data_IF_962275240537
#
_entry.id   IF_962275240537
#
_cell.length_a   1.000
_cell.length_b   1.000
_cell.length_c   1.000
_cell.angle_alpha   90.00
_cell.angle_beta   90.00
_cell.angle_gamma   90.00
#
_symmetry.space_group_name_H-M   'P 1'
#
loop_
_entity.id
_entity.type
_entity.pdbx_description
1 polymer ?
#
# COMPACT_ATOMS: atom_id res chain seq x y z
N UNK A 1 25.89 -16.56 81.47
CA UNK A 1 24.90 -15.89 82.09
C UNK A 1 24.46 -15.31 80.63
N UNK A 2 23.36 -15.01 80.09
CA UNK A 2 22.61 -14.74 78.67
C UNK A 2 23.49 -14.59 77.54
N UNK A 3 22.90 -15.41 76.34
CA UNK A 3 21.33 -15.19 75.82
C UNK A 3 21.74 -14.48 74.66
N UNK A 4 21.15 -14.48 73.22
CA UNK A 4 20.16 -13.97 72.72
C UNK A 4 20.24 -13.31 71.67
N UNK A 5 20.88 -12.85 70.37
CA UNK A 5 19.73 -12.84 69.48
C UNK A 5 20.01 -11.34 68.82
N UNK A 6 19.98 -10.66 67.42
CA UNK A 6 18.72 -10.87 66.39
C UNK A 6 19.39 -10.28 65.12
N UNK A 7 19.23 -11.47 64.10
CA UNK A 7 18.62 -11.04 62.83
C UNK A 7 19.32 -10.08 61.92
N UNK A 8 20.27 -10.60 61.19
CA UNK A 8 20.05 -11.25 59.59
C UNK A 8 18.87 -10.23 58.64
N UNK A 9 19.99 -9.74 57.42
CA UNK A 9 19.68 -9.69 56.20
C UNK A 9 20.73 -10.45 55.25
N UNK A 10 20.51 -11.01 54.90
CA UNK A 10 21.61 -11.47 53.87
C UNK A 10 20.75 -11.29 51.87
N UNK A 11 21.55 -10.07 51.48
CA UNK A 11 20.81 -10.09 50.50
C UNK A 11 21.57 -10.88 49.06
N UNK A 12 21.25 -11.88 49.00
CA UNK A 12 21.71 -12.33 47.59
C UNK A 12 21.57 -11.52 46.85
N UNK A 13 23.02 -11.74 46.03
CA UNK A 13 23.49 -11.43 44.23
C UNK A 13 23.17 -12.66 43.78
N UNK A 14 22.34 -13.26 43.52
CA UNK A 14 21.67 -14.05 42.16
C UNK A 14 22.53 -13.64 40.88
N UNK A 15 23.77 -14.53 40.56
CA UNK A 15 24.29 -14.55 39.05
C UNK A 15 23.23 -15.53 38.77
N UNK A 16 22.38 -15.22 37.44
CA UNK A 16 21.68 -16.41 37.32
C UNK A 16 22.56 -15.77 35.56
N UNK A 17 23.36 -16.67 35.31
CA UNK A 17 23.87 -17.13 33.85
C UNK A 17 22.80 -17.22 32.84
N UNK A 18 22.12 -15.99 32.44
CA UNK A 18 20.95 -16.81 31.28
C UNK A 18 22.60 -17.29 29.65
N UNK A 19 22.30 -18.87 30.05
CA UNK A 19 22.66 -19.19 28.75
C UNK A 19 21.35 -18.81 27.67
N UNK A 20 22.63 -18.06 26.61
CA UNK A 20 21.70 -17.89 25.47
C UNK A 20 21.59 -19.30 24.91
N UNK A 21 20.52 -19.30 24.30
CA UNK A 21 20.53 -20.89 23.51
C UNK A 21 21.12 -19.79 22.28
N UNK A 22 22.40 -20.37 21.45
CA UNK A 22 22.33 -20.28 19.81
C UNK A 22 21.10 -20.58 19.01
N UNK A 23 20.18 -19.47 18.48
CA UNK A 23 19.19 -19.86 17.45
C UNK A 23 20.39 -20.49 16.34
N UNK A 24 20.33 -22.05 16.39
CA UNK A 24 20.78 -22.28 15.57
C UNK A 24 19.67 -22.50 14.20
N UNK A 25 20.95 -21.66 12.86
CA UNK A 25 19.90 -21.71 11.63
C UNK A 25 18.92 -22.27 11.75
N UNK A 26 17.32 -22.47 11.67
CA UNK A 26 16.42 -22.48 11.05
C UNK A 26 16.60 -23.20 9.67
N UNK A 27 17.03 -24.99 9.48
CA UNK A 27 17.08 -25.36 8.67
C UNK A 27 15.67 -25.18 7.55
N UNK A 28 15.94 -25.51 6.68
CA UNK A 28 14.15 -25.03 5.88
C UNK A 28 13.98 -26.76 6.26
N UNK A 29 12.73 -27.11 5.58
CA UNK A 29 12.16 -28.33 5.91
C UNK A 29 12.56 -28.95 4.74
N UNK A 30 13.40 -30.11 5.06
CA UNK A 30 13.62 -31.02 4.34
C UNK A 30 12.54 -31.39 2.99
N UNK A 31 12.81 -31.36 1.26
CA UNK A 31 11.75 -31.85 0.37
C UNK A 31 11.20 -33.14 1.01
N UNK A 32 11.97 -34.20 2.29
CA UNK A 32 11.02 -35.16 2.49
C UNK A 32 9.94 -34.82 3.81
N UNK A 33 9.99 -33.75 4.34
CA UNK A 33 9.25 -33.10 5.12
C UNK A 33 7.90 -32.53 5.11
N UNK A 34 8.39 -31.63 3.39
CA UNK A 34 7.24 -31.07 2.71
C UNK A 34 6.45 -31.78 2.04
N UNK A 35 7.38 -32.82 1.45
CA UNK A 35 6.41 -33.96 0.85
C UNK A 35 5.77 -34.77 1.51
N UNK A 36 5.82 -35.03 3.09
CA UNK A 36 4.76 -35.62 3.75
C UNK A 36 3.55 -34.98 4.02
N UNK A 37 3.85 -33.18 4.82
CA UNK A 37 2.91 -32.51 4.71
C UNK A 37 1.93 -32.38 3.31
N UNK A 38 2.53 -32.31 2.04
CA UNK A 38 1.61 -32.54 0.90
C UNK A 38 0.88 -33.62 0.87
N UNK A 39 1.16 -34.66 1.02
CA UNK A 39 0.18 -35.94 1.00
C UNK A 39 -0.58 -36.19 2.24
N UNK A 40 -0.04 -35.78 2.92
CA UNK A 40 -1.16 -35.47 4.85
C UNK A 40 -2.47 -34.44 3.93
N UNK A 41 -2.37 -33.28 3.00
CA UNK A 41 -3.29 -32.71 2.93
C UNK A 41 -4.07 -33.22 1.93
N UNK A 42 -3.53 -33.90 0.76
CA UNK A 42 -4.35 -34.41 -0.69
C UNK A 42 -5.32 -35.27 -0.01
N UNK A 43 -6.94 -34.91 -0.23
CA UNK A 43 -8.39 -35.56 -0.15
C UNK A 43 -7.81 -35.85 -2.23
N UNK A 44 -7.88 -37.17 -2.58
CA UNK A 44 -8.69 -37.39 -3.25
C UNK A 44 -8.10 -37.52 -5.25
N UNK A 45 -6.94 -38.63 -5.60
CA UNK A 45 -7.03 -39.15 -6.95
C UNK A 45 -5.32 -38.60 -7.77
N UNK A 46 -4.60 -39.75 -7.69
CA UNK A 46 -3.57 -40.16 -8.33
C UNK A 46 -2.64 -39.52 -8.78
N UNK A 47 -1.02 -39.97 -8.01
CA UNK A 47 0.13 -40.00 -7.95
C UNK A 47 0.57 -39.53 -9.51
N UNK A 48 0.98 -38.34 -10.47
CA UNK A 48 1.95 -38.58 -11.45
C UNK A 48 3.44 -37.71 -10.59
N UNK A 49 3.82 -38.94 -10.67
CA UNK A 49 5.68 -38.74 -9.70
C UNK A 49 6.15 -37.10 -10.88
N UNK A 50 6.05 -36.46 -10.14
CA UNK A 50 6.92 -35.01 -10.21
C UNK A 50 8.12 -35.49 -9.65
N UNK A 51 8.85 -35.73 -10.19
CA UNK A 51 10.60 -35.78 -10.56
C UNK A 51 10.77 -33.72 -10.85
N UNK A 52 10.46 -32.95 -9.69
CA UNK A 52 10.67 -31.29 -9.25
C UNK A 52 12.25 -31.03 -9.76
N UNK A 53 12.23 -31.11 -11.20
CA UNK A 53 14.08 -30.32 -11.10
C UNK A 53 14.26 -28.87 -10.23
N UNK A 54 15.18 -28.84 -9.07
CA UNK A 54 14.61 -27.13 -8.25
C UNK A 54 15.62 -26.28 -8.86
N UNK A 55 15.68 -26.17 -10.42
CA UNK A 55 16.71 -25.20 -10.94
C UNK A 55 16.41 -24.09 -11.90
N UNK A 56 14.71 -24.41 -12.25
CA UNK A 56 14.49 -23.22 -13.40
C UNK A 56 12.59 -23.47 -13.19
N UNK A 57 12.11 -22.70 -11.67
CA UNK A 57 10.73 -22.89 -11.71
C UNK A 57 10.81 -21.28 -11.22
N UNK A 58 11.06 -20.64 -12.64
CA UNK A 58 10.60 -18.83 -12.02
C UNK A 58 8.68 -19.35 -12.03
N UNK A 59 8.40 -18.77 -10.54
CA UNK A 59 6.94 -19.20 -10.56
C UNK A 59 6.19 -18.17 -11.13
N UNK A 60 5.58 -18.17 -12.29
CA UNK A 60 4.44 -17.59 -12.83
C UNK A 60 4.03 -17.30 -11.71
N UNK A 61 3.43 -16.21 -10.88
CA UNK A 61 2.82 -15.26 -10.17
C UNK A 61 0.88 -15.40 -10.30
N UNK A 62 0.50 -15.90 -11.04
CA UNK A 62 -0.36 -16.28 -12.12
C UNK A 62 -0.27 -17.00 -12.94
N UNK A 63 -1.21 -18.11 -13.23
CA UNK A 63 -1.48 -19.28 -14.23
C UNK A 63 -2.26 -18.28 -15.46
N UNK A 64 -1.76 -18.15 -16.48
CA UNK A 64 -2.31 -16.77 -17.12
C UNK A 64 -3.59 -17.43 -17.78
N UNK A 65 -3.99 -18.93 -18.08
CA UNK A 65 -4.78 -19.21 -18.81
C UNK A 65 -6.01 -19.51 -17.99
N UNK A 66 -5.36 -20.32 -16.32
CA UNK A 66 -6.67 -20.18 -15.48
C UNK A 66 -7.25 -18.89 -15.01
N UNK A 67 -6.35 -17.75 -15.08
CA UNK A 67 -7.09 -16.05 -15.12
C UNK A 67 -8.03 -15.48 -15.51
N UNK A 68 -8.06 -15.73 -17.43
CA UNK A 68 -8.65 -15.23 -17.96
C UNK A 68 -10.38 -16.33 -17.86
N UNK A 69 -10.12 -17.35 -17.00
CA UNK A 69 -11.36 -18.70 -16.97
C UNK A 69 -12.22 -17.61 -15.58
N UNK A 70 -11.37 -17.56 -15.26
CA UNK A 70 -11.44 -17.50 -13.28
C UNK A 70 -12.36 -15.90 -13.13
N UNK A 71 -11.51 -15.03 -14.34
CA UNK A 71 -12.08 -13.63 -14.40
C UNK A 71 -14.07 -13.31 -15.14
N UNK A 72 -13.44 -15.03 -15.98
CA UNK A 72 -15.01 -14.97 -16.51
C UNK A 72 -16.70 -15.48 -15.46
N UNK A 73 -15.89 -16.72 -15.08
CA UNK A 73 -16.38 -17.02 -14.13
C UNK A 73 -16.74 -16.38 -13.06
N UNK A 74 -16.29 -15.51 -12.71
CA UNK A 74 -16.57 -14.64 -11.60
C UNK A 74 -17.43 -13.26 -11.79
N UNK A 75 -17.33 -12.95 -13.11
CA UNK A 75 -18.63 -11.98 -13.88
C UNK A 75 -19.50 -12.89 -14.26
N UNK A 76 -19.64 -13.89 -14.30
CA UNK A 76 -20.97 -14.28 -14.58
C UNK A 76 -21.43 -15.05 -13.27
N UNK A 77 -20.64 -15.28 -12.09
CA UNK A 77 -21.64 -15.33 -10.78
C UNK A 77 -21.60 -14.62 -10.15
N UNK A 78 -21.35 -13.41 -10.48
CA UNK A 78 -21.27 -11.74 -9.41
C UNK A 78 -22.34 -10.68 -10.45
N UNK A 79 -22.84 -11.37 -11.55
CA UNK A 79 -23.46 -10.10 -12.46
C UNK A 79 -22.60 -9.05 -12.78
N UNK A 80 -21.33 -9.09 -12.93
CA UNK A 80 -20.52 -8.17 -14.11
C UNK A 80 -19.82 -8.44 -15.06
N UNK A 81 -19.41 -6.90 -15.56
CA UNK A 81 -18.74 -7.26 -16.99
C UNK A 81 -17.56 -7.50 -16.83
N UNK A 82 -16.73 -8.26 -17.58
CA UNK A 82 -15.08 -8.51 -17.78
C UNK A 82 -14.55 -6.79 -18.36
N UNK A 83 -13.72 -6.27 -17.61
CA UNK A 83 -13.07 -5.26 -18.29
C UNK A 83 -11.92 -6.06 -18.84
N UNK A 84 -11.98 -6.35 -20.27
CA UNK A 84 -11.02 -6.77 -21.42
C UNK A 84 -9.23 -6.01 -21.54
N UNK A 85 -9.74 -4.76 -21.05
CA UNK A 85 -8.16 -3.94 -20.96
C UNK A 85 -7.70 -4.30 -19.62
N UNK A 86 -8.00 -4.41 -18.64
CA UNK A 86 -7.60 -4.54 -17.35
C UNK A 86 -6.96 -5.90 -17.15
N UNK A 87 -7.83 -6.92 -17.93
CA UNK A 87 -7.48 -8.01 -17.59
C UNK A 87 -6.39 -8.60 -18.81
N UNK A 88 -6.34 -7.87 -19.55
CA UNK A 88 -4.87 -7.82 -20.64
C UNK A 88 -3.83 -7.59 -20.31
N UNK A 89 -3.87 -6.45 -19.28
CA UNK A 89 -2.93 -5.86 -18.13
C UNK A 89 -2.34 -6.55 -17.43
N UNK A 90 -3.31 -7.39 -17.02
CA UNK A 90 -2.82 -8.14 -15.71
C UNK A 90 -2.63 -9.75 -15.60
N UNK A 91 -2.76 -10.14 -16.92
CA UNK A 91 -2.36 -11.71 -18.05
C UNK A 91 -0.90 -11.11 -17.91
N UNK A 92 -0.81 -9.94 -18.96
CA UNK A 92 0.93 -9.29 -19.44
C UNK A 92 1.15 -9.26 -18.32
N UNK A 93 0.79 -8.98 -16.95
CA UNK A 93 1.73 -8.86 -15.56
C UNK A 93 2.71 -10.14 -15.78
N UNK A 94 3.64 -10.52 -15.16
CA UNK A 94 4.10 -11.99 -15.04
C UNK A 94 4.30 -11.91 -13.52
N UNK A 95 4.36 -10.31 -12.72
CA UNK A 95 5.28 -10.56 -11.34
C UNK A 95 6.28 -10.89 -11.09
N UNK A 96 7.63 -10.04 -10.03
CA UNK A 96 8.32 -10.29 -9.78
C UNK A 96 8.57 -9.94 -8.29
N UNK A 97 10.20 -9.94 -7.99
CA UNK A 97 10.60 -10.03 -6.80
C UNK A 97 11.29 -8.86 -6.10
N UNK A 98 10.77 -7.71 -7.82
CA UNK A 98 12.00 -6.40 -7.84
C UNK A 98 11.10 -5.35 -6.75
N UNK A 99 11.67 -4.61 -5.83
CA UNK A 99 10.79 -2.94 -6.28
C UNK A 99 10.27 -2.54 -7.15
N UNK A 100 9.14 -2.01 -7.66
CA UNK A 100 8.27 -0.73 -8.10
C UNK A 100 7.64 -1.93 -9.23
N UNK A 101 7.80 -3.01 -9.06
CA UNK A 101 7.46 -4.05 -10.48
C UNK A 101 5.59 -3.86 -10.24
N UNK A 102 5.12 -3.73 -9.48
CA UNK A 102 3.42 -3.92 -9.16
C UNK A 102 3.21 -2.02 -9.54
N UNK A 103 3.61 -1.52 -9.00
CA UNK A 103 3.37 -0.25 -9.54
C UNK A 103 3.38 0.06 -10.90
N UNK A 104 4.45 -0.22 -11.18
CA UNK A 104 4.44 0.00 -12.73
C UNK A 104 3.44 -1.14 -13.40
N UNK A 105 3.45 -2.08 -13.12
CA UNK A 105 2.84 -3.14 -13.33
C UNK A 105 0.73 -2.89 -13.41
N UNK A 106 0.39 -2.01 -12.58
CA UNK A 106 -0.73 -1.81 -12.22
C UNK A 106 -0.83 -0.36 -12.96
N UNK A 107 -0.11 1.08 -13.05
CA UNK A 107 -0.22 1.97 -13.35
C UNK A 107 -0.92 2.47 -14.31
N UNK A 108 -0.84 1.55 -15.33
CA UNK A 108 -1.63 1.89 -16.75
C UNK A 108 -3.38 1.18 -16.46
N UNK A 109 -3.30 0.77 -15.47
CA UNK A 109 -5.26 0.24 -15.45
C UNK A 109 -5.80 1.76 -15.08
N UNK A 110 -7.14 1.74 -15.71
CA UNK A 110 -8.01 2.03 -15.90
C UNK A 110 -8.58 1.98 -14.68
N UNK A 111 -9.51 3.17 -14.11
CA UNK A 111 -10.42 3.07 -12.81
C UNK A 111 -11.84 3.01 -13.45
N UNK A 112 -12.15 1.55 -12.74
CA UNK A 112 -13.99 1.01 -12.99
C UNK A 112 -14.58 0.97 -12.09
N UNK A 113 -14.62 1.85 -11.28
CA UNK A 113 -15.33 2.05 -9.47
C UNK A 113 -16.10 3.24 -10.44
N UNK A 114 -17.26 3.20 -9.71
CA UNK A 114 -18.68 4.28 -9.35
C UNK A 114 -19.09 5.07 -8.18
N UNK A 115 -18.20 6.33 -7.96
CA UNK A 115 -18.47 6.87 -6.13
C UNK A 115 -19.77 7.88 -6.54
N UNK A 116 -20.75 7.69 -7.43
CA UNK A 116 -21.78 8.66 -7.09
C UNK A 116 -22.92 7.68 -7.13
N UNK A 117 -22.41 6.31 -7.06
CA UNK A 117 -23.79 5.10 -7.10
C UNK A 117 -24.46 5.18 -5.20
N UNK A 118 -24.03 5.27 -4.47
CA UNK A 118 -23.95 5.70 -3.60
C UNK A 118 -23.32 6.61 -2.90
N UNK A 119 -24.85 7.36 -1.93
CA UNK A 119 -24.60 8.82 -1.25
C UNK A 119 -23.42 8.63 -0.38
N UNK A 120 -23.42 10.21 0.46
CA UNK A 120 -22.23 10.18 0.83
C UNK A 120 -22.06 9.51 2.67
N UNK A 121 -23.30 9.16 2.92
CA UNK A 121 -23.43 8.46 4.32
C UNK A 121 -23.82 7.29 4.37
N UNK A 122 -23.70 6.97 2.76
CA UNK A 122 -23.34 5.36 2.90
C UNK A 122 -22.31 4.27 3.45
N UNK A 123 -22.40 3.67 4.23
CA UNK A 123 -21.48 3.00 4.91
C UNK A 123 -21.56 1.56 4.35
N UNK A 124 -20.15 0.51 3.55
CA UNK A 124 -20.07 -0.28 3.30
C UNK A 124 -20.56 -1.76 3.84
N UNK A 125 -20.99 -2.45 3.16
CA UNK A 125 -21.57 -3.48 4.42
C UNK A 125 -20.07 -4.41 4.54
N UNK A 126 -19.57 -4.59 6.01
CA UNK A 126 -18.67 -5.82 5.78
C UNK A 126 -19.48 -6.91 7.15
N UNK A 127 -19.43 -7.85 5.90
CA UNK A 127 -20.14 -9.08 6.35
C UNK A 127 -19.23 -10.36 5.62
N UNK A 128 -19.86 -11.18 5.84
CA UNK A 128 -18.87 -13.00 5.78
C UNK A 128 -18.39 -12.45 4.05
N UNK A 129 -19.36 -12.43 3.60
CA UNK A 129 -19.36 -12.24 1.55
C UNK A 129 -18.55 -10.90 1.26
N UNK A 130 -17.94 -9.97 2.23
CA UNK A 130 -16.51 -9.55 2.20
C UNK A 130 -15.15 -9.99 2.33
N UNK A 131 -14.58 -9.57 1.29
CA UNK A 131 -13.14 -9.82 1.09
C UNK A 131 -12.01 -8.54 1.61
N UNK A 132 -11.59 -8.73 2.93
CA UNK A 132 -10.78 -7.74 3.21
C UNK A 132 -9.16 -7.98 2.71
N UNK A 133 -8.66 -6.99 1.71
CA UNK A 133 -7.05 -6.95 0.96
C UNK A 133 -6.25 -6.08 2.41
N UNK A 134 -5.81 -6.64 3.08
CA UNK A 134 -4.96 -5.70 4.02
C UNK A 134 -3.06 -6.06 3.87
N UNK A 135 -2.91 -4.58 3.20
CA UNK A 135 -1.31 -4.51 2.74
C UNK A 135 -0.34 -4.87 4.29
N UNK A 136 -1.25 -5.06 5.46
CA UNK A 136 -0.09 -4.64 6.57
C UNK A 136 0.56 -3.16 6.82
N UNK A 137 1.35 -3.28 7.60
CA UNK A 137 2.32 -1.56 7.98
C UNK A 137 3.65 -1.93 6.82
N UNK A 138 3.20 -1.33 5.74
CA UNK A 138 4.54 -1.15 4.35
C UNK A 138 5.47 0.06 4.89
N UNK A 139 7.05 -0.10 4.74
CA UNK A 139 7.36 0.89 4.56
C UNK A 139 7.58 1.42 3.37
N UNK A 140 7.78 2.89 3.42
CA UNK A 140 7.61 4.00 2.09
C UNK A 140 9.11 4.35 1.98
N UNK A 141 9.57 4.19 0.57
CA UNK A 141 10.90 4.31 0.38
C UNK A 141 11.00 5.63 -0.61
N UNK A 142 11.84 6.26 -0.64
CA UNK A 142 11.92 7.10 -1.69
C UNK A 142 12.45 6.92 -3.20
N UNK A 143 11.78 7.24 -3.77
CA UNK A 143 12.15 6.90 -5.53
C UNK A 143 12.53 8.22 -6.15
N UNK A 144 13.20 8.58 -7.10
CA UNK A 144 13.68 9.44 -7.69
C UNK A 144 13.02 9.71 -9.02
N UNK A 145 12.47 8.69 -9.54
CA UNK A 145 10.95 8.81 -10.86
C UNK A 145 10.38 7.61 -10.80
N UNK A 146 9.11 8.64 -11.25
CA UNK A 146 7.78 7.58 -11.50
C UNK A 146 7.64 8.30 -13.27
N UNK A 147 7.04 7.49 -13.94
CA UNK A 147 6.36 7.51 -14.93
C UNK A 147 6.99 9.06 -15.98
N UNK A 148 8.41 8.23 -16.10
CA UNK A 148 9.42 9.67 -17.01
C UNK A 148 9.68 11.23 -16.24
N UNK A 149 8.88 11.15 -14.82
CA UNK A 149 9.36 12.46 -14.32
C UNK A 149 10.26 11.86 -13.43
N UNK A 150 11.31 13.07 -12.78
CA UNK A 150 12.17 12.92 -11.77
C UNK A 150 11.79 13.64 -10.58
N UNK A 151 11.74 13.24 -9.58
CA UNK A 151 11.88 13.29 -8.20
C UNK A 151 13.40 13.84 -7.56
N UNK A 152 13.44 14.70 -6.51
CA UNK A 152 14.70 15.26 -6.12
C UNK A 152 14.95 14.33 -4.78
N UNK A 153 15.84 14.02 -4.72
CA UNK A 153 17.05 13.00 -3.93
C UNK A 153 16.80 13.80 -2.74
N UNK A 154 17.00 14.90 -2.21
CA UNK A 154 16.81 15.74 -0.89
C UNK A 154 16.28 15.04 -0.24
N UNK A 155 16.34 15.40 1.34
CA UNK A 155 15.42 15.35 2.52
C UNK A 155 15.00 16.25 3.24
N UNK A 156 13.99 16.97 2.53
CA UNK A 156 13.99 18.56 2.98
C UNK A 156 12.53 18.69 3.42
N UNK A 157 11.87 17.48 2.62
CA UNK A 157 10.11 17.25 2.99
C UNK A 157 10.24 16.12 4.20
N UNK A 158 10.90 14.91 3.73
CA UNK A 158 10.68 13.67 4.91
C UNK A 158 12.15 13.39 5.49
N UNK A 159 11.75 12.88 6.62
CA UNK A 159 12.86 12.57 7.76
C UNK A 159 13.57 11.49 7.17
N UNK A 160 14.44 11.40 6.61
CA UNK A 160 15.72 10.38 5.93
C UNK A 160 16.31 9.64 7.16
N UNK A 161 15.58 9.80 8.52
CA UNK A 161 16.65 9.00 9.57
C UNK A 161 15.11 8.22 10.19
N UNK A 162 13.79 8.65 9.99
CA UNK A 162 12.82 8.24 10.59
C UNK A 162 12.04 7.26 9.49
N UNK A 163 11.46 6.33 10.35
CA UNK A 163 11.10 5.04 9.09
C UNK A 163 9.43 5.78 9.18
N UNK A 164 9.02 5.90 7.43
CA UNK A 164 7.79 6.04 6.98
C UNK A 164 7.29 4.68 6.71
N UNK A 165 5.57 4.78 7.12
CA UNK A 165 5.06 4.04 7.42
C UNK A 165 3.60 4.46 6.13
N UNK A 166 3.10 3.37 5.40
CA UNK A 166 1.81 3.51 5.14
C UNK A 166 0.82 1.36 5.52
N UNK A 167 -0.26 1.96 5.63
CA UNK A 167 -1.49 0.77 5.46
C UNK A 167 -2.64 0.83 5.05
N UNK A 168 -2.80 -0.23 3.93
CA UNK A 168 -4.05 0.23 3.26
C UNK A 168 -5.12 -1.25 3.37
N UNK A 169 -6.53 -0.86 4.00
CA UNK A 169 -7.18 -1.84 3.95
C UNK A 169 -8.56 -1.73 2.91
N UNK A 170 -8.08 -2.64 1.86
CA UNK A 170 -9.44 -2.51 0.88
C UNK A 170 -10.24 -3.72 1.04
N UNK A 171 -11.40 -3.80 1.26
CA UNK A 171 -13.09 -4.15 1.20
C UNK A 171 -13.71 -4.40 -0.04
N UNK A 172 -13.86 -5.46 -0.35
CA UNK A 172 -14.51 -5.85 -1.06
C UNK A 172 -15.76 -6.85 -1.24
N UNK A 173 -17.21 -6.39 -1.69
CA UNK A 173 -17.87 -7.55 -1.67
C UNK A 173 -18.85 -7.29 -2.70
N UNK A 174 -18.54 -8.78 -3.60
CA UNK A 174 -18.32 -8.86 -5.12
C UNK A 174 -20.10 -8.69 -4.99
N UNK A 175 -20.58 -9.57 -4.25
CA UNK A 175 -22.23 -10.00 -4.17
C UNK A 175 -22.89 -8.62 -4.29
N UNK A 176 -22.62 -7.75 -3.35
CA UNK A 176 -23.02 -6.12 -3.68
C UNK A 176 -22.50 -5.15 -4.25
N UNK A 177 -21.45 -5.63 -4.83
CA UNK A 177 -20.83 -4.86 -5.77
C UNK A 177 -20.10 -3.51 -5.05
N UNK A 178 -19.70 -3.55 -3.76
CA UNK A 178 -19.01 -2.91 -2.71
C UNK A 178 -17.90 -2.51 -2.74
N UNK A 179 -17.06 -1.43 -2.71
CA UNK A 179 -15.37 -1.34 -2.43
C UNK A 179 -15.47 -0.15 -1.77
N UNK A 180 -14.74 -0.29 -0.52
CA UNK A 180 -14.65 0.61 0.53
C UNK A 180 -12.88 0.50 0.82
N UNK A 181 -12.10 1.27 1.42
CA UNK A 181 -10.52 1.09 1.72
C UNK A 181 -10.64 2.23 3.20
N UNK A 182 -9.59 1.81 3.96
CA UNK A 182 -9.23 2.58 5.18
C UNK A 182 -7.83 2.71 4.82
N UNK A 183 -7.22 4.13 4.97
CA UNK A 183 -5.90 4.32 4.71
C UNK A 183 -5.28 4.99 6.44
N UNK A 184 -4.39 4.35 6.18
CA UNK A 184 -3.07 4.71 7.86
C UNK A 184 -1.93 5.02 7.03
N UNK A 185 -1.57 6.51 7.61
CA UNK A 185 0.09 6.63 7.30
C UNK A 185 0.60 7.45 9.15
N UNK A 186 2.46 6.58 8.92
CA UNK A 186 2.51 7.06 10.33
C UNK A 186 3.67 8.07 8.94
N UNK A 187 3.93 9.74 8.93
CA UNK A 187 4.91 9.80 8.10
C UNK A 187 5.65 11.30 9.22
N UNK A 188 6.82 11.50 9.39
CA UNK A 188 8.10 12.57 10.04
C UNK A 188 8.54 13.22 8.74
N UNK A 189 7.99 14.38 9.15
CA UNK A 189 8.46 15.20 8.51
C UNK A 189 10.14 15.85 8.85
N UNK A 190 10.49 16.21 7.86
CA UNK A 190 12.02 17.19 8.12
C UNK A 190 11.89 17.80 9.28
N UNK A 191 12.62 17.69 10.54
CA UNK A 191 12.56 18.56 11.64
C UNK A 191 11.20 18.63 12.36
N UNK A 192 10.76 17.73 11.90
CA UNK A 192 9.13 17.34 12.93
C UNK A 192 9.17 15.92 13.95
N UNK A 193 8.13 15.82 13.75
CA UNK A 193 7.92 14.27 14.82
C UNK A 193 7.12 13.48 14.46
N UNK A 194 6.86 12.10 14.20
CA UNK A 194 6.21 11.65 13.49
C UNK A 194 4.74 12.04 13.67
N UNK A 195 3.48 12.04 12.65
CA UNK A 195 2.38 12.33 12.68
C UNK A 195 1.55 10.96 12.07
N UNK A 196 0.50 10.47 12.82
CA UNK A 196 -0.47 9.52 12.28
C UNK A 196 -1.70 10.10 11.51
N UNK A 197 -1.57 9.49 10.53
CA UNK A 197 -3.00 9.77 9.49
C UNK A 197 -3.88 8.79 9.39
N UNK A 198 -5.36 9.23 9.23
CA UNK A 198 -6.10 8.01 8.97
C UNK A 198 -7.33 8.59 7.70
N UNK A 199 -7.82 7.85 6.79
CA UNK A 199 -9.00 8.25 6.16
C UNK A 199 -9.60 7.06 5.26
N UNK A 200 -10.90 7.49 5.25
CA UNK A 200 -11.63 6.16 4.82
C UNK A 200 -11.60 7.07 3.67
N UNK A 201 -12.17 6.03 2.22
CA UNK A 201 -12.32 6.31 0.74
C UNK A 201 -14.00 6.96 0.73
N UNK A 202 -14.67 6.43 1.63
CA UNK A 202 -16.43 6.53 1.52
C UNK A 202 -16.28 5.00 0.26
N UNK A 203 -17.62 4.76 0.24
CA UNK A 203 -18.09 3.71 -0.73
C UNK A 203 -18.07 3.85 -1.94
N UNK A 204 -17.41 2.90 -2.91
CA UNK A 204 -17.85 3.01 -4.37
C UNK A 204 -18.52 1.91 -4.67
N UNK A 205 -19.07 1.79 -5.43
CA UNK A 205 -19.22 0.34 -6.30
C UNK A 205 -18.76 0.43 -7.64
N UNK A 206 -18.92 -1.09 -7.92
CA UNK A 206 -18.00 -1.43 -9.43
C UNK A 206 -19.58 -2.03 -10.35
N UNK A 207 -18.46 -2.48 -11.57
CA UNK A 207 -19.98 -3.36 -12.33
C UNK A 207 -19.06 -4.28 -13.31
N UNK A 208 -17.48 -4.17 -12.46
CA UNK A 208 -16.50 -5.15 -14.03
C UNK A 208 -15.60 -5.85 -13.09
N UNK A 209 -15.20 -6.66 -13.96
CA UNK A 209 -13.82 -7.38 -12.96
C UNK A 209 -12.45 -7.61 -13.84
N UNK A 210 -11.37 -7.40 -14.04
CA UNK A 210 -11.15 -7.01 -12.85
C UNK A 210 -11.53 -5.65 -11.99
N UNK A 211 -11.17 -5.45 -10.95
CA UNK A 211 -11.95 -4.54 -10.06
C UNK A 211 -10.49 -3.67 -10.20
N UNK A 212 -10.40 -1.98 -10.81
CA UNK A 212 -9.94 -1.20 -10.45
C UNK A 212 -10.28 0.04 -9.41
N UNK A 213 -9.27 0.32 -8.45
CA UNK A 213 -9.83 1.47 -7.71
C UNK A 213 -8.61 2.02 -7.27
N UNK A 214 -9.02 3.82 -7.35
CA UNK A 214 -7.91 4.74 -6.63
C UNK A 214 -8.67 5.39 -6.10
N UNK A 215 -7.73 6.01 -5.22
CA UNK A 215 -7.98 7.45 -3.87
C UNK A 215 -6.95 8.76 -4.29
N UNK A 216 -7.03 10.04 -3.89
CA UNK A 216 -6.76 10.95 -3.61
C UNK A 216 -7.09 11.20 -2.43
N UNK A 217 -6.04 12.12 -1.52
CA UNK A 217 -6.38 12.82 -0.46
C UNK A 217 -4.58 14.09 -0.12
N UNK A 218 -5.05 14.71 0.41
CA UNK A 218 -4.10 15.60 1.17
C UNK A 218 -4.03 14.96 2.56
N UNK A 219 -2.66 15.06 3.62
CA UNK A 219 -2.67 14.92 4.87
C UNK A 219 -2.30 16.25 5.30
N UNK A 220 -2.62 17.14 6.03
CA UNK A 220 -2.69 18.43 6.50
C UNK A 220 -1.11 18.29 7.57
N UNK A 221 -0.95 19.60 7.61
CA UNK A 221 0.22 20.08 9.02
C UNK A 221 -0.57 18.89 10.31
N UNK A 222 -1.57 19.66 10.28
CA UNK A 222 -2.28 18.78 11.63
C UNK A 222 -2.30 17.00 11.47
N UNK A 223 -2.25 16.69 13.13
CA UNK A 223 -2.23 15.35 12.64
C UNK A 223 -3.49 14.50 13.05
N UNK A 224 -3.87 13.78 11.89
CA UNK A 224 -5.29 13.37 11.86
C UNK A 224 -6.47 13.83 11.20
N UNK A 225 -5.96 15.54 10.72
CA UNK A 225 -6.16 15.65 9.19
C UNK A 225 -6.09 15.25 7.61
N UNK A 226 -7.12 15.30 7.13
CA UNK A 226 -7.00 15.20 5.92
C UNK A 226 -8.14 15.32 4.95
N UNK A 227 -7.63 16.44 3.70
CA UNK A 227 -8.64 17.24 3.00
C UNK A 227 -8.53 16.27 1.79
N UNK A 228 -9.25 17.21 0.88
CA UNK A 228 -9.07 17.32 -0.80
C UNK A 228 -7.76 17.66 -0.86
N UNK A 229 -7.58 16.90 -2.33
CA UNK A 229 -5.78 17.51 -2.64
C UNK A 229 -5.81 18.37 -3.47
N UNK A 230 -6.69 18.86 -3.92
CA UNK A 230 -6.99 20.60 -4.86
C UNK A 230 -6.95 19.88 -6.29
N UNK A 231 -6.51 19.01 -6.70
CA UNK A 231 -5.67 18.50 -8.27
C UNK A 231 -7.13 18.48 -8.64
N UNK A 232 -7.00 18.59 -10.56
CA UNK A 232 -8.27 18.42 -11.22
C UNK A 232 -8.17 16.90 -11.53
N UNK A 233 -9.34 16.38 -10.35
CA UNK A 233 -9.37 14.97 -10.37
C UNK A 233 -8.46 13.89 -10.04
N UNK A 234 -8.62 12.81 -9.80
CA UNK A 234 -7.61 12.00 -9.25
C UNK A 234 -6.19 11.34 -9.89
N UNK A 235 -5.17 12.20 -9.24
CA UNK A 235 -4.24 12.31 -10.22
C UNK A 235 -3.18 11.13 -9.70
N UNK A 236 -2.31 10.38 -10.23
CA UNK A 236 -0.93 9.60 -9.18
C UNK A 236 0.35 10.50 -8.94
N UNK A 237 0.36 11.61 -9.25
CA UNK A 237 1.44 12.40 -8.93
C UNK A 237 1.04 13.87 -9.22
N UNK A 238 1.46 14.48 -8.24
CA UNK A 238 1.56 15.98 -8.19
C UNK A 238 2.77 16.78 -9.81
N UNK A 239 3.16 16.10 -10.41
CA UNK A 239 3.90 16.48 -11.33
C UNK A 239 3.05 16.06 -12.63
N UNK A 240 2.95 17.19 -13.97
CA UNK A 240 2.58 16.73 -15.36
C UNK A 240 3.55 17.22 -15.98
N UNK A 241 5.14 17.63 -15.61
CA UNK A 241 6.04 17.24 -16.20
C UNK A 241 7.29 17.55 -15.16
N UNK A 242 8.58 17.29 -15.49
CA UNK A 242 9.64 17.98 -14.33
C UNK A 242 9.74 19.54 -13.88
N UNK A 243 8.68 19.91 -14.67
CA UNK A 243 8.93 21.81 -14.22
C UNK A 243 7.68 22.13 -14.21
N UNK A 244 6.78 21.33 -14.10
CA UNK A 244 4.50 21.45 -14.00
C UNK A 244 4.14 20.84 -13.36
N UNK A 245 3.34 21.36 -12.62
CA UNK A 245 2.32 20.65 -11.26
C UNK A 245 1.24 20.31 -12.45
N UNK A 246 0.81 19.35 -12.16
CA UNK A 246 -0.88 19.07 -12.39
C UNK A 246 -1.82 19.98 -12.40
N UNK A 247 -2.94 20.26 -13.36
CA UNK A 247 -4.14 21.15 -13.37
C UNK A 247 -4.70 21.40 -11.95
N UNK A 248 -5.10 22.57 -11.41
CA UNK A 248 -5.61 22.33 -10.68
C UNK A 248 -7.05 22.93 -9.89
N UNK A 249 -7.80 22.80 -8.90
CA UNK A 249 -9.24 23.95 -8.52
C UNK A 249 -9.12 25.17 -8.58
N UNK A 250 -7.41 25.26 -8.02
CA UNK A 250 -6.73 26.81 -7.44
C UNK A 250 -6.67 28.11 -8.58
N UNK A 251 -7.29 29.36 -8.48
CA UNK A 251 -7.15 29.84 -9.26
C UNK A 251 -5.68 30.63 -9.72
N UNK A 252 -4.64 29.79 -8.99
CA UNK A 252 -2.88 30.18 -9.48
C UNK A 252 -2.41 28.82 -8.73
N UNK A 253 -1.33 29.13 -9.60
CA UNK A 253 -0.02 27.74 -9.34
C UNK A 253 0.66 28.07 -8.04
N UNK A 254 0.92 29.63 -7.51
CA UNK A 254 1.42 29.94 -6.89
C UNK A 254 0.29 29.03 -5.17
N UNK A 255 -1.25 29.02 -5.12
CA UNK A 255 -1.66 28.65 -4.23
C UNK A 255 -1.45 26.81 -3.97
N UNK A 256 -1.57 26.36 -4.70
CA UNK A 256 -0.73 25.12 -5.33
C UNK A 256 0.52 24.53 -4.45
N UNK A 257 1.43 25.60 -4.74
CA UNK A 257 3.13 25.85 -4.31
C UNK A 257 2.62 25.90 -2.62
N UNK A 258 2.14 27.03 -2.28
CA UNK A 258 2.21 26.94 -1.11
C UNK A 258 1.61 25.85 -0.14
N UNK A 259 0.48 25.80 -0.57
CA UNK A 259 -0.23 24.13 -0.15
C UNK A 259 0.79 22.65 0.42
N UNK A 260 1.72 22.67 -0.34
CA UNK A 260 2.21 21.28 -0.28
C UNK A 260 4.21 21.82 -0.50
N UNK A 261 4.14 23.36 -0.22
CA UNK A 261 5.88 23.80 0.09
C UNK A 261 5.98 23.15 2.05
N UNK A 262 7.04 22.66 2.43
CA UNK A 262 7.37 22.61 3.05
C UNK A 262 8.82 23.01 4.00
N UNK A 263 8.76 24.38 3.39
CA UNK A 263 9.61 25.70 4.25
C UNK A 263 9.33 26.22 5.07
N UNK A 264 9.92 26.03 6.11
CA UNK A 264 9.63 26.86 7.27
C UNK A 264 9.97 28.16 7.32
N UNK A 265 10.24 28.61 6.53
CA UNK A 265 10.63 29.96 6.36
C UNK A 265 9.80 30.59 5.45
N UNK A 266 9.45 30.53 4.09
CA UNK A 266 7.89 30.58 3.52
C UNK A 266 6.55 30.92 5.25
N UNK A 267 5.87 32.04 4.77
CA UNK A 267 5.24 32.26 5.74
C UNK A 267 3.96 31.90 5.20
N UNK A 268 3.67 31.66 4.36
CA UNK A 268 2.39 30.96 2.86
C UNK A 268 2.00 29.19 2.80
N UNK A 269 3.26 28.87 3.28
CA UNK A 269 3.78 27.76 3.54
C UNK A 269 2.62 26.96 4.34
N UNK A 270 1.88 25.69 4.08
CA UNK A 270 1.07 25.02 4.60
C UNK A 270 1.23 23.21 5.01
N UNK A 271 2.51 23.00 4.44
CA UNK A 271 3.04 21.57 4.29
C UNK A 271 2.27 20.52 4.17
N UNK A 272 1.13 20.64 3.39
CA UNK A 272 0.68 19.45 3.29
C UNK A 272 1.19 18.66 2.33
N UNK A 273 0.75 17.05 2.53
CA UNK A 273 1.39 16.24 1.45
C UNK A 273 0.39 15.20 0.77
N UNK A 274 0.33 15.54 -0.46
CA UNK A 274 -0.38 14.41 -1.21
C UNK A 274 -0.22 13.04 -1.75
N UNK A 275 -1.38 12.23 -1.46
CA UNK A 275 -1.10 10.87 -1.38
C UNK A 275 -2.13 10.41 -2.35
N UNK A 276 -1.78 9.45 -2.60
CA UNK A 276 -2.20 8.40 -3.96
C UNK A 276 -2.13 6.70 -3.55
N UNK A 277 -3.37 6.44 -3.76
CA UNK A 277 -3.00 4.75 -3.45
C UNK A 277 -4.19 4.53 -4.70
N UNK A 278 -3.65 3.41 -4.97
CA UNK A 278 -3.72 2.16 -6.34
C UNK A 278 -4.01 0.93 -5.11
N UNK A 279 -5.35 0.05 -6.19
CA UNK A 279 -6.06 -1.15 -5.63
C UNK A 279 -6.32 -1.62 -7.52
N UNK A 280 -5.85 -3.19 -7.11
CA UNK A 280 -6.53 -4.36 -8.69
C UNK A 280 -7.23 -5.55 -7.54
N UNK A 281 -7.87 -5.94 -8.09
CA UNK A 281 -8.24 -7.50 -7.87
C UNK A 281 -8.52 -8.27 -8.93
N UNK A 282 -8.40 -8.93 -9.50
CA UNK A 282 -8.97 -9.88 -11.13
C UNK A 282 -10.13 -10.71 -10.35
N UNK A 283 -10.24 -11.46 -9.35
CA UNK A 283 -11.33 -11.99 -9.22
C UNK A 283 -11.21 -12.27 -7.40
N UNK A 284 -12.82 -12.61 -7.23
CA UNK A 284 -12.88 -12.88 -5.98
C UNK A 284 -11.69 -13.55 -4.68
N UNK A 285 -11.06 -15.13 -5.36
CA UNK A 285 -10.35 -15.75 -4.87
C UNK A 285 -8.77 -15.25 -5.69
N UNK A 286 -8.64 -14.26 -5.97
CA UNK A 286 -7.27 -13.49 -6.41
C UNK A 286 -6.58 -12.94 -5.57
N UNK A 287 -5.40 -12.90 -5.83
CA UNK A 287 -4.62 -11.97 -4.75
C UNK A 287 -5.05 -10.18 -5.16
N UNK A 288 -5.26 -9.44 -4.48
CA UNK A 288 -5.01 -7.94 -4.85
C UNK A 288 -3.50 -7.50 -5.01
N UNK A 289 -3.13 -6.68 -6.00
CA UNK A 289 -2.23 -5.80 -6.17
C UNK A 289 -2.07 -4.32 -5.60
N UNK A 290 -1.55 -3.54 -4.74
CA UNK A 290 -1.70 -2.59 -4.07
C UNK A 290 -0.56 -1.53 -4.55
N UNK A 291 -0.84 0.06 -4.58
CA UNK A 291 0.55 0.82 -4.27
C UNK A 291 -0.12 2.18 -3.70
N UNK A 292 0.89 3.09 -2.98
CA UNK A 292 0.44 3.84 -2.04
C UNK A 292 1.95 4.81 -2.59
N UNK A 293 1.38 5.98 -2.78
CA UNK A 293 2.60 7.59 -3.19
C UNK A 293 2.20 8.54 -2.30
N UNK A 294 3.33 9.11 -2.09
CA UNK A 294 3.49 10.32 -1.09
C UNK A 294 4.63 11.25 -1.60
N UNK A 295 3.86 12.62 -1.74
CA UNK A 295 4.75 13.47 -2.38
C UNK A 295 4.37 15.27 -1.79
N UNK A 296 5.69 15.83 -1.89
CA UNK A 296 5.48 16.98 -1.30
C UNK A 296 7.07 18.20 -2.03
N UNK A 297 7.03 19.06 -1.71
CA UNK A 297 7.96 19.77 -2.46
C UNK A 297 8.37 20.41 -0.80
N UNK A 298 9.66 21.42 -1.08
CA UNK A 298 9.68 22.21 -0.41
C UNK A 298 11.27 23.36 -0.61
N UNK A 299 10.28 24.58 -1.23
CA UNK A 299 11.43 25.72 -2.24
C UNK A 299 10.69 27.20 -0.96
N UNK A 300 11.87 27.60 -2.06
CA UNK A 300 11.85 28.75 -0.91
C UNK A 300 11.04 29.92 -1.63
N UNK A 301 10.50 30.75 -0.27
CA UNK A 301 9.60 31.93 -0.78
C UNK A 301 9.48 33.35 -2.14
N UNK A 302 8.47 32.68 -2.71
CA UNK A 302 8.16 32.96 -4.17
C UNK A 302 9.41 32.18 -5.45
N UNK A 303 8.83 30.92 -4.83
CA UNK A 303 9.65 29.95 -5.94
C UNK A 303 8.88 29.83 -6.75
N UNK A 304 8.85 30.15 -8.04
CA UNK A 304 8.20 29.61 -9.33
C UNK A 304 7.97 28.13 -9.42
N UNK A 305 6.86 27.83 -10.28
CA UNK A 305 6.68 26.51 -10.66
C UNK A 305 7.80 25.77 -10.77
N UNK A 306 8.38 25.51 -11.84
CA UNK A 306 9.81 25.02 -12.41
C UNK A 306 10.89 24.47 -11.26
N UNK A 307 10.84 25.71 -10.37
CA UNK A 307 11.53 25.56 -9.33
C UNK A 307 11.42 24.74 -7.98
N UNK A 308 9.63 24.69 -7.60
CA UNK A 308 8.93 24.20 -7.28
C UNK A 308 8.87 22.39 -6.87
N UNK A 309 8.41 22.31 -8.53
CA UNK A 309 8.73 20.99 -9.19
C UNK A 309 9.72 20.32 -8.70
N UNK A 310 10.77 21.05 -9.35
CA UNK A 310 12.08 20.47 -9.41
C UNK A 310 12.44 19.84 -7.88
N UNK A 311 12.02 20.71 -6.74
CA UNK A 311 12.36 20.00 -5.01
C UNK A 311 11.39 19.10 -4.72
N UNK A 312 10.21 18.71 -5.47
CA UNK A 312 9.16 17.22 -5.19
C UNK A 312 9.82 16.04 -4.68
N UNK A 313 9.74 15.51 -3.85
CA UNK A 313 9.98 14.56 -2.97
C UNK A 313 9.10 13.20 -3.37
N UNK A 314 8.92 12.14 -3.55
CA UNK A 314 7.90 10.49 -3.34
C UNK A 314 8.53 10.00 -2.59
N UNK A 315 7.98 9.18 -1.84
CA UNK A 315 8.01 8.02 -1.52
C UNK A 315 6.78 6.97 -1.96
N UNK A 316 7.36 5.96 -2.04
CA UNK A 316 6.27 4.54 -2.41
C UNK A 316 6.19 3.30 -1.66
N UNK A 317 5.48 2.83 -1.58
CA UNK A 317 5.67 1.23 -1.25
C UNK A 317 4.12 0.68 -2.21
N UNK A 318 4.56 -0.42 -2.54
CA UNK A 318 3.75 -1.71 -3.25
C UNK A 318 3.48 -2.66 -2.62
N UNK A 319 2.61 -3.42 -2.56
CA UNK A 319 2.10 -5.01 -1.82
C UNK A 319 1.09 -6.10 -2.74
N UNK A 320 1.55 -7.40 -2.66
CA UNK A 320 0.62 -7.74 -3.04
C UNK A 320 -0.25 -8.13 -1.99
N UNK A 321 -1.51 -8.24 -1.88
CA UNK A 321 -2.55 -8.23 -1.04
C UNK A 321 -3.40 -10.20 -1.03
N UNK A 322 -3.06 -10.46 0.28
CA UNK A 322 -3.76 -12.08 0.30
C UNK A 322 -5.55 -11.28 1.01
N UNK A 323 -6.83 -11.75 -0.36
CA UNK A 323 -7.86 -12.00 0.35
C UNK A 323 -8.06 -12.35 1.31
N UNK A 324 -8.86 -12.11 2.67
CA UNK A 324 -9.68 -13.04 3.64
C UNK A 324 -11.06 -12.54 3.70
N UNK A 325 -11.74 -13.28 3.57
CA UNK A 325 -13.36 -13.03 3.92
C UNK A 325 -13.39 -12.88 5.28
N UNK A 326 -14.26 -11.92 5.22
CA UNK A 326 -14.26 -11.02 6.81
C UNK A 326 -15.14 -12.09 7.37
N UNK A 327 -15.64 -11.75 8.89
CA UNK A 327 -15.94 -13.18 9.57
C UNK A 327 -17.24 -12.70 10.17
#
# INVERSE_FOLDING_TARGET
MKRNTLKIIIASTLLSSASYADISNITPASTASLSQIASSLSHSVSNVDNNINVETTTSNIINTADLKKDIKEDAEKFDLQVDADAAEILQAFSGGEGSGEITEGIKGLKENINTDKFGDDHVATLDQDTIEYDTGWMTLTKVTSYDSKTYSSSNDVFDSSATQQARGRVYVNFKLQEISADVYAKITRTGGTEKYYTYNSGTASFNSVPIVAKTVKRFDLTEGQTDHDMFDGAQDTMLASNTTLQSSEFSTTQEMIDLYNHDTSDSDAESAIFTYGKFTTATAASVGLGSMAFEAGHAPDGANEATFAGTVERLEAEATLVGKAMK
#
